data_IF_198310000544
#
_entry.id   IF_198310000544
#
_cell.length_a   1.000
_cell.length_b   1.000
_cell.length_c   1.000
_cell.angle_alpha   90.00
_cell.angle_beta   90.00
_cell.angle_gamma   90.00
#
_symmetry.space_group_name_H-M   'P 1'
#
loop_
_entity.id
_entity.type
_entity.pdbx_description
1 polymer ?
#
# COMPACT_ATOMS: atom_id res chain seq x y z
N UNK A 1 -48.27 53.06 56.95
CA UNK A 1 -48.22 51.78 57.66
C UNK A 1 -47.80 50.62 56.74
N UNK A 2 -46.65 50.89 56.20
CA UNK A 2 -46.32 49.95 55.03
C UNK A 2 -45.15 49.41 55.66
N UNK A 3 -44.22 49.96 56.67
CA UNK A 3 -42.77 49.79 57.49
C UNK A 3 -42.98 48.67 58.21
N UNK A 4 -43.68 48.48 58.97
CA UNK A 4 -43.50 47.28 59.82
C UNK A 4 -43.87 46.05 59.62
N UNK A 5 -44.36 45.26 58.53
CA UNK A 5 -44.54 44.13 57.81
C UNK A 5 -43.21 43.61 57.54
N UNK A 6 -42.30 43.88 57.21
CA UNK A 6 -41.02 43.86 56.13
C UNK A 6 -39.91 43.86 56.93
N UNK A 7 -39.97 44.39 58.33
CA UNK A 7 -38.88 43.90 59.33
C UNK A 7 -39.24 42.06 60.10
N UNK A 8 -40.52 41.65 60.01
CA UNK A 8 -40.93 40.55 60.62
C UNK A 8 -40.56 39.44 59.90
N UNK A 9 -41.20 39.61 58.57
CA UNK A 9 -40.52 39.33 57.45
C UNK A 9 -39.17 38.41 57.21
N UNK A 10 -38.46 39.83 57.34
CA UNK A 10 -37.20 39.31 57.32
C UNK A 10 -36.27 38.71 58.91
N UNK A 11 -36.72 38.57 59.71
CA UNK A 11 -36.22 37.88 61.16
C UNK A 11 -36.45 36.22 60.85
N UNK A 12 -37.99 36.24 60.17
CA UNK A 12 -38.36 34.70 60.00
C UNK A 12 -37.62 33.61 59.24
N UNK A 13 -37.09 34.69 58.27
CA UNK A 13 -36.20 34.11 57.24
C UNK A 13 -34.83 33.93 57.34
N UNK A 14 -34.14 34.74 58.37
CA UNK A 14 -33.09 34.44 59.10
C UNK A 14 -33.30 32.83 60.25
N UNK A 15 -34.31 33.05 60.67
CA UNK A 15 -34.25 32.15 61.40
C UNK A 15 -34.44 30.22 60.79
N UNK A 16 -34.76 30.64 59.69
CA UNK A 16 -35.13 29.19 58.68
C UNK A 16 -33.82 29.08 58.02
N UNK A 17 -32.92 30.29 57.16
CA UNK A 17 -31.68 30.23 57.04
C UNK A 17 -30.88 29.47 57.84
N UNK A 18 -30.69 30.09 58.87
CA UNK A 18 -29.83 29.25 59.88
C UNK A 18 -30.14 27.96 60.60
N UNK A 19 -31.30 27.59 60.18
CA UNK A 19 -31.76 26.48 60.83
C UNK A 19 -31.31 25.13 59.80
N UNK A 20 -31.64 26.24 58.57
CA UNK A 20 -31.06 24.82 57.68
C UNK A 20 -29.20 24.77 57.11
N UNK A 21 -29.06 26.41 57.56
CA UNK A 21 -27.43 26.35 57.62
C UNK A 21 -26.53 25.24 58.35
N UNK A 22 -27.33 24.90 59.70
CA UNK A 22 -27.28 24.17 61.04
C UNK A 22 -27.83 22.67 60.67
N UNK A 23 -28.38 22.05 59.87
CA UNK A 23 -28.49 21.04 59.22
C UNK A 23 -27.98 20.51 58.03
N UNK A 24 -27.46 21.50 57.16
CA UNK A 24 -26.44 21.27 56.31
C UNK A 24 -25.10 20.88 57.00
N UNK A 25 -24.44 21.81 57.29
CA UNK A 25 -23.52 21.94 58.56
C UNK A 25 -23.45 20.37 59.07
N UNK A 26 -24.15 19.86 59.67
CA UNK A 26 -24.69 18.80 60.22
C UNK A 26 -24.34 17.50 59.74
N UNK A 27 -24.66 17.75 58.18
CA UNK A 27 -25.35 16.57 57.18
C UNK A 27 -23.54 16.59 56.82
N UNK A 28 -22.73 17.61 56.46
CA UNK A 28 -21.86 17.36 55.45
C UNK A 28 -20.93 17.16 57.05
N UNK A 29 -20.75 17.32 57.80
CA UNK A 29 -20.13 16.80 59.13
C UNK A 29 -20.33 15.38 59.44
N UNK A 30 -21.84 14.74 59.29
CA UNK A 30 -21.76 13.38 59.17
C UNK A 30 -21.35 12.56 57.79
N UNK A 31 -21.46 13.59 56.85
CA UNK A 31 -20.68 12.79 55.28
C UNK A 31 -19.34 12.48 55.44
N UNK A 32 -18.26 13.28 56.38
CA UNK A 32 -17.25 13.43 56.49
C UNK A 32 -16.49 12.42 57.48
N UNK A 33 -17.68 12.41 58.71
CA UNK A 33 -16.88 11.12 59.79
C UNK A 33 -17.51 9.79 59.04
N UNK A 34 -18.31 9.61 57.84
CA UNK A 34 -18.71 8.38 57.45
C UNK A 34 -17.46 8.12 56.22
N UNK A 35 -17.49 8.80 55.63
CA UNK A 35 -16.30 9.36 54.54
C UNK A 35 -14.80 8.99 55.19
N UNK A 36 -14.25 9.43 56.32
CA UNK A 36 -13.58 9.38 57.21
C UNK A 36 -13.28 7.72 58.09
N UNK A 37 -14.60 7.48 58.12
CA UNK A 37 -14.61 6.07 58.98
C UNK A 37 -14.64 4.99 57.52
N UNK A 38 -14.62 5.70 56.25
CA UNK A 38 -15.09 4.70 55.33
C UNK A 38 -13.60 4.49 54.78
N UNK A 39 -12.95 5.57 54.31
CA UNK A 39 -11.38 5.23 54.27
C UNK A 39 -9.96 5.18 55.22
N UNK A 40 -10.62 4.92 56.29
CA UNK A 40 -10.38 4.51 57.82
C UNK A 40 -10.16 2.93 57.42
N UNK A 41 -11.31 2.19 57.38
CA UNK A 41 -11.62 1.16 57.44
C UNK A 41 -10.76 0.21 56.06
N UNK A 42 -11.17 1.47 55.27
CA UNK A 42 -10.53 0.82 53.92
C UNK A 42 -8.89 0.55 53.60
N UNK A 43 -7.84 1.73 54.33
CA UNK A 43 -6.83 1.81 54.99
C UNK A 43 -6.60 0.69 55.64
N UNK A 44 -7.40 0.56 56.31
CA UNK A 44 -7.32 -0.61 57.43
C UNK A 44 -7.36 -2.09 56.98
N UNK A 45 -7.83 -2.51 55.67
CA UNK A 45 -8.37 -3.38 55.39
C UNK A 45 -7.01 -3.45 54.06
N UNK A 46 -6.70 -2.53 53.58
CA UNK A 46 -5.44 -2.45 52.80
C UNK A 46 -4.03 -3.05 54.10
N UNK A 47 -3.86 -2.46 54.88
CA UNK A 47 -2.59 -2.89 55.68
C UNK A 47 -3.05 -4.25 56.29
N UNK A 48 -4.28 -5.01 56.50
CA UNK A 48 -4.18 -6.28 57.39
C UNK A 48 -3.88 -6.86 56.01
N UNK A 49 -4.05 -6.86 54.83
CA UNK A 49 -4.10 -7.81 53.68
C UNK A 49 -3.07 -7.22 53.06
N UNK A 50 -1.79 -6.33 53.72
CA UNK A 50 -0.77 -6.04 52.17
C UNK A 50 0.21 -7.24 51.87
N UNK A 51 0.43 -8.14 52.18
CA UNK A 51 0.32 -9.37 51.95
C UNK A 51 0.01 -9.81 50.39
N UNK A 52 -1.06 -9.80 50.58
CA UNK A 52 -1.86 -10.60 49.82
C UNK A 52 -2.30 -9.37 48.69
N UNK A 53 -2.27 -7.88 48.58
CA UNK A 53 -2.54 -6.86 48.02
C UNK A 53 -1.15 -7.08 46.96
N UNK A 54 -0.03 -7.03 47.44
CA UNK A 54 1.22 -7.13 47.51
C UNK A 54 1.38 -8.39 46.30
N UNK A 55 0.81 -9.71 46.54
CA UNK A 55 0.80 -11.01 45.54
C UNK A 55 0.03 -10.81 44.21
N UNK A 56 -1.10 -9.91 44.76
CA UNK A 56 -2.04 -9.66 43.83
C UNK A 56 -1.29 -8.65 42.39
N UNK A 57 -0.65 -7.56 43.34
CA UNK A 57 0.15 -6.56 42.38
C UNK A 57 0.99 -7.90 41.40
N UNK A 58 2.10 -8.03 42.08
CA UNK A 58 2.97 -9.14 41.76
C UNK A 58 2.34 -10.20 40.38
N UNK A 59 1.53 -10.44 40.79
CA UNK A 59 0.39 -11.82 39.67
C UNK A 59 -0.18 -10.57 38.63
N UNK A 60 -0.10 -9.30 38.69
CA UNK A 60 -1.15 -8.92 37.37
C UNK A 60 0.25 -8.20 36.71
N UNK A 61 1.52 -8.03 37.69
CA UNK A 61 2.61 -7.30 36.43
C UNK A 61 3.10 -8.42 35.82
N UNK A 62 3.14 -10.08 36.35
CA UNK A 62 3.51 -10.88 35.60
C UNK A 62 2.71 -11.47 34.72
N UNK A 63 1.70 -11.27 34.95
CA UNK A 63 0.39 -11.63 33.95
C UNK A 63 0.59 -11.23 32.76
N UNK A 64 0.65 -9.56 33.05
CA UNK A 64 0.79 -8.80 31.81
C UNK A 64 1.99 -8.84 31.14
N UNK A 65 2.98 -8.87 32.06
CA UNK A 65 4.52 -9.13 31.24
C UNK A 65 4.16 -10.35 29.63
N UNK A 66 3.91 -11.59 30.38
CA UNK A 66 3.73 -12.58 29.55
C UNK A 66 2.69 -12.51 28.86
N UNK A 67 1.81 -11.88 29.12
CA UNK A 67 0.39 -11.54 27.62
C UNK A 67 1.43 -10.46 27.04
N UNK A 68 2.29 -9.87 27.48
CA UNK A 68 3.05 -8.76 26.41
C UNK A 68 4.23 -9.53 25.12
N UNK A 69 4.31 -10.51 25.89
CA UNK A 69 5.37 -11.50 25.13
C UNK A 69 4.78 -12.36 23.97
N UNK A 70 3.28 -12.59 24.12
CA UNK A 70 2.51 -12.90 23.50
C UNK A 70 1.84 -12.25 22.34
N UNK A 71 1.32 -11.33 22.66
CA UNK A 71 0.55 -10.52 22.00
C UNK A 71 1.83 -9.81 20.42
N UNK A 72 0.51 -9.73 19.40
CA UNK A 72 1.59 -9.42 18.01
C UNK A 72 1.66 -8.35 18.17
N UNK A 73 3.22 -7.90 17.70
CA UNK A 73 3.66 -6.42 17.70
C UNK A 73 4.17 -5.97 16.12
N UNK A 74 3.88 -4.94 15.85
CA UNK A 74 3.97 -4.68 14.25
C UNK A 74 5.47 -4.07 13.97
N UNK A 75 6.36 -4.89 13.47
CA UNK A 75 7.52 -5.37 13.05
C UNK A 75 7.85 -5.14 11.43
N UNK A 76 9.13 -4.02 11.32
CA UNK A 76 9.44 -3.95 10.42
C UNK A 76 10.14 -5.30 9.69
N UNK A 77 9.51 -5.81 8.58
CA UNK A 77 10.30 -6.97 7.52
C UNK A 77 10.90 -6.70 6.20
N UNK A 78 11.90 -7.09 5.52
CA UNK A 78 12.37 -6.92 4.49
C UNK A 78 12.23 -8.22 3.16
N UNK A 79 12.40 -8.05 2.24
CA UNK A 79 12.09 -8.96 1.45
C UNK A 79 12.66 -8.72 -0.19
N UNK A 80 12.95 -10.00 -0.53
CA UNK A 80 13.38 -10.00 -2.25
C UNK A 80 12.73 -11.31 -2.99
N UNK A 81 11.65 -10.77 -3.71
CA UNK A 81 11.21 -12.11 -4.07
C UNK A 81 10.91 -11.22 -6.40
N UNK A 82 11.49 -12.71 -6.40
CA UNK A 82 11.46 -12.66 -8.14
C UNK A 82 10.27 -13.42 -8.75
N UNK A 83 9.28 -12.64 -9.32
CA UNK A 83 7.84 -12.57 -9.69
C UNK A 83 7.99 -13.07 -11.43
N UNK A 84 7.02 -13.04 -11.67
CA UNK A 84 6.42 -13.00 -13.30
C UNK A 84 5.70 -12.10 -13.86
N UNK A 85 4.94 -11.03 -12.63
CA UNK A 85 4.15 -10.26 -13.09
C UNK A 85 3.87 -9.90 -11.45
N UNK A 86 4.24 -8.53 -11.64
CA UNK A 86 3.25 -7.93 -9.90
C UNK A 86 3.10 -6.78 -10.24
N UNK A 87 2.41 -5.88 -9.25
CA UNK A 87 1.43 -5.02 -9.32
C UNK A 87 1.54 -3.97 -8.08
N UNK A 88 1.49 -2.42 -8.13
CA UNK A 88 1.53 -2.01 -6.96
C UNK A 88 0.98 -0.72 -6.81
N UNK A 89 0.95 0.08 -6.00
CA UNK A 89 -0.19 1.58 -5.94
C UNK A 89 1.01 2.33 -5.76
N UNK A 90 1.50 3.59 -6.37
CA UNK A 90 2.59 4.72 -5.87
C UNK A 90 2.04 5.62 -4.58
N UNK A 91 2.25 5.36 -4.03
CA UNK A 91 2.12 6.28 -2.60
C UNK A 91 2.97 7.43 -2.00
N UNK A 92 3.69 8.02 -3.14
CA UNK A 92 4.69 9.07 -2.94
C UNK A 92 4.13 10.39 -3.37
N UNK A 93 4.08 11.32 -2.24
CA UNK A 93 3.59 12.70 -2.49
C UNK A 93 3.84 13.66 -3.83
N UNK A 94 5.03 13.12 -4.50
CA UNK A 94 5.61 14.17 -5.74
C UNK A 94 5.84 13.17 -6.93
N UNK A 95 5.86 13.86 -8.66
CA UNK A 95 6.29 12.86 -9.26
C UNK A 95 7.38 12.36 -9.59
N UNK A 96 7.30 10.40 -9.58
CA UNK A 96 8.47 9.90 -8.87
C UNK A 96 8.93 9.14 -10.46
N UNK A 97 9.96 9.94 -10.74
CA UNK A 97 10.86 8.52 -11.92
C UNK A 97 10.85 7.35 -11.64
N UNK A 98 10.17 6.49 -12.60
CA UNK A 98 10.15 5.02 -12.73
C UNK A 98 11.08 3.92 -13.49
N UNK A 99 10.79 4.05 -14.56
CA UNK A 99 11.76 3.87 -15.98
C UNK A 99 12.36 4.98 -16.31
N UNK A 100 13.39 4.42 -16.76
CA UNK A 100 14.48 5.46 -17.65
C UNK A 100 15.58 4.89 -18.58
N UNK A 101 16.13 5.31 -19.54
CA UNK A 101 17.36 4.94 -20.36
C UNK A 101 16.49 3.49 -21.03
N UNK A 102 15.60 3.36 -21.97
CA UNK A 102 15.24 2.45 -22.66
C UNK A 102 15.81 2.54 -24.06
N UNK A 103 16.68 1.98 -24.28
CA UNK A 103 16.85 2.29 -25.95
C UNK A 103 17.29 1.00 -27.07
N UNK A 104 16.40 1.63 -27.57
CA UNK A 104 16.50 0.35 -28.90
C UNK A 104 15.60 0.40 -29.42
N UNK A 105 14.09 0.65 -28.67
CA UNK A 105 12.57 0.27 -28.82
C UNK A 105 12.24 -0.71 -30.04
N UNK A 106 12.32 -1.68 -30.79
CA UNK A 106 11.89 -1.94 -31.83
C UNK A 106 9.88 -1.56 -32.38
N UNK A 107 9.19 -1.86 -31.01
CA UNK A 107 8.06 -1.14 -31.23
C UNK A 107 7.70 -0.83 -30.15
N UNK A 108 6.95 0.30 -30.24
CA UNK A 108 6.35 0.66 -29.07
C UNK A 108 4.69 1.02 -29.13
N UNK A 109 4.18 0.10 -28.66
CA UNK A 109 2.25 0.40 -28.58
C UNK A 109 2.31 0.75 -26.58
N UNK A 110 0.74 1.55 -27.19
CA UNK A 110 0.07 2.22 -25.98
C UNK A 110 -1.02 2.01 -26.48
N UNK A 111 -2.12 1.79 -25.36
CA UNK A 111 -3.49 1.46 -25.66
C UNK A 111 -4.26 2.58 -24.62
N UNK A 112 -5.39 2.98 -24.99
CA UNK A 112 -6.50 3.60 -24.35
C UNK A 112 -6.38 5.38 -24.51
N UNK A 113 -7.02 6.09 -23.87
CA UNK A 113 -7.72 7.08 -24.41
C UNK A 113 -6.73 8.34 -24.34
N UNK A 114 -5.89 8.98 -25.32
CA UNK A 114 -4.85 9.70 -25.63
C UNK A 114 -4.88 10.67 -26.13
N UNK A 115 -4.18 11.65 -26.71
CA UNK A 115 -3.43 12.60 -27.37
C UNK A 115 -2.70 12.38 -27.94
N UNK A 116 -2.33 12.50 -29.55
CA UNK A 116 -1.15 12.08 -30.10
C UNK A 116 -0.61 13.42 -31.08
N UNK A 117 0.57 14.53 -31.10
CA UNK A 117 0.86 15.22 -31.70
C UNK A 117 2.61 14.70 -32.52
N UNK A 118 2.25 14.56 -33.89
CA UNK A 118 3.09 14.33 -34.16
C UNK A 118 3.89 15.48 -35.35
N UNK A 119 5.26 16.37 -35.15
CA UNK A 119 5.52 17.17 -36.28
C UNK A 119 6.56 16.17 -37.02
N UNK A 120 6.80 16.68 -38.07
CA UNK A 120 7.52 15.91 -38.84
C UNK A 120 7.17 16.34 -40.06
N UNK A 121 7.76 15.67 -41.41
CA UNK A 121 7.17 15.22 -42.80
C UNK A 121 6.36 13.49 -42.95
N UNK A 122 4.97 13.74 -43.24
CA UNK A 122 4.66 12.70 -42.97
C UNK A 122 4.58 11.76 -44.83
N UNK A 123 4.47 10.60 -44.93
CA UNK A 123 3.93 9.78 -45.89
C UNK A 123 2.58 9.05 -45.67
N UNK A 124 1.56 8.93 -46.21
CA UNK A 124 0.88 8.24 -46.37
C UNK A 124 0.00 7.81 -47.56
N UNK A 125 -0.16 7.12 -47.71
CA UNK A 125 -1.07 6.52 -49.06
C UNK A 125 -2.45 6.30 -48.64
N UNK A 126 -2.96 6.32 -47.72
CA UNK A 126 -4.28 6.09 -47.39
C UNK A 126 -4.79 7.66 -47.32
N UNK A 127 -3.99 8.46 -46.60
CA UNK A 127 -4.29 9.71 -47.09
C UNK A 127 -3.44 10.75 -47.42
N UNK A 128 -3.11 10.62 -48.50
CA UNK A 128 -2.43 11.90 -49.31
C UNK A 128 -2.29 13.00 -48.81
N UNK A 129 -3.41 13.69 -48.05
CA UNK A 129 -3.30 15.35 -48.15
C UNK A 129 -2.46 15.34 -46.56
N UNK A 130 -2.47 14.32 -45.85
CA UNK A 130 -1.04 14.41 -44.89
C UNK A 130 0.08 14.76 -45.20
N UNK A 131 0.59 14.15 -46.41
CA UNK A 131 1.83 14.16 -47.07
C UNK A 131 2.29 15.68 -47.03
N UNK A 132 1.23 16.76 -47.01
CA UNK A 132 1.40 18.17 -47.52
C UNK A 132 1.39 18.68 -46.01
N UNK A 133 1.05 18.62 -44.82
CA UNK A 133 1.08 18.74 -43.43
C UNK A 133 2.27 18.50 -42.60
N UNK A 134 2.81 19.55 -41.53
CA UNK A 134 3.67 19.40 -40.92
C UNK A 134 3.17 19.36 -39.42
N UNK A 135 2.23 18.73 -39.02
CA UNK A 135 1.74 18.30 -38.00
C UNK A 135 0.63 17.47 -38.22
N UNK A 136 0.15 16.81 -36.99
CA UNK A 136 -0.99 15.91 -37.20
C UNK A 136 -1.31 15.61 -35.37
N UNK A 137 -2.68 16.14 -35.26
CA UNK A 137 -3.12 15.63 -33.97
C UNK A 137 -4.30 14.74 -33.73
N UNK A 138 -4.19 13.79 -33.35
CA UNK A 138 -5.00 12.58 -33.25
C UNK A 138 -5.23 12.51 -31.60
N UNK A 139 -6.87 12.18 -31.77
CA UNK A 139 -7.19 12.12 -30.53
C UNK A 139 -7.39 9.88 -30.51
N UNK A 140 -7.32 9.41 -29.50
CA UNK A 140 -7.72 8.24 -29.63
C UNK A 140 -8.55 8.01 -28.66
N UNK A 141 -9.98 7.51 -29.01
CA UNK A 141 -11.38 7.91 -28.26
C UNK A 141 -11.71 6.65 -27.00
N UNK A 142 -11.28 5.86 -26.96
CA UNK A 142 -11.97 4.80 -26.24
C UNK A 142 -10.57 4.34 -25.24
N UNK A 143 -10.72 2.85 -24.44
CA UNK A 143 -9.76 2.51 -23.84
C UNK A 143 -9.44 1.21 -24.75
N UNK A 144 -9.47 0.91 -25.84
CA UNK A 144 -9.33 -0.02 -26.82
C UNK A 144 -8.36 0.43 -28.15
N UNK A 145 -8.65 1.81 -28.17
CA UNK A 145 -8.03 2.92 -29.29
C UNK A 145 -6.54 2.59 -28.70
N UNK A 146 -5.56 2.17 -30.17
CA UNK A 146 -4.43 1.94 -29.38
C UNK A 146 -3.23 2.36 -30.82
N UNK A 147 -1.92 2.96 -30.41
CA UNK A 147 -0.88 3.52 -31.33
C UNK A 147 0.06 2.49 -31.20
N UNK A 148 1.19 2.21 -32.66
CA UNK A 148 1.64 1.82 -32.28
C UNK A 148 3.11 2.58 -33.33
N UNK A 149 4.19 2.41 -32.85
CA UNK A 149 5.50 3.24 -33.43
C UNK A 149 6.39 2.08 -33.10
N UNK A 150 7.32 1.61 -35.03
CA UNK A 150 7.66 0.87 -35.29
C UNK A 150 9.25 1.26 -36.25
N UNK A 151 10.35 1.25 -36.08
CA UNK A 151 10.93 1.93 -37.28
C UNK A 151 10.74 1.45 -38.80
N UNK A 152 10.74 2.47 -39.73
CA UNK A 152 10.62 1.79 -41.14
C UNK A 152 11.59 0.37 -41.44
N UNK A 153 12.91 0.39 -41.14
CA UNK A 153 13.42 -0.84 -41.27
C UNK A 153 14.40 -1.32 -40.32
N UNK A 154 13.77 -2.53 -40.48
CA UNK A 154 14.05 -3.16 -39.21
C UNK A 154 14.85 -4.13 -38.92
N UNK A 155 15.73 -4.09 -39.97
CA UNK A 155 17.55 -4.54 -39.93
C UNK A 155 17.93 -3.23 -39.68
N UNK A 156 17.81 -2.12 -39.20
CA UNK A 156 18.74 -0.99 -38.51
C UNK A 156 18.89 -0.73 -37.15
N UNK A 157 19.50 -0.47 -36.49
CA UNK A 157 19.49 -0.11 -34.87
C UNK A 157 18.67 0.82 -34.76
N UNK A 158 17.52 0.54 -34.15
CA UNK A 158 16.50 1.65 -33.96
C UNK A 158 17.04 2.88 -32.75
N UNK A 159 16.52 3.90 -33.00
CA UNK A 159 16.75 5.05 -32.12
C UNK A 159 16.00 5.49 -31.54
N UNK A 160 14.76 4.67 -31.91
CA UNK A 160 13.40 5.25 -30.85
C UNK A 160 13.81 4.45 -29.27
N UNK A 161 13.90 5.43 -28.24
CA UNK A 161 14.01 5.56 -26.77
C UNK A 161 13.19 6.02 -25.61
N UNK A 162 12.99 5.50 -24.74
CA UNK A 162 12.26 5.65 -23.89
C UNK A 162 13.09 6.63 -22.52
N UNK A 163 13.13 7.68 -22.97
CA UNK A 163 14.22 8.47 -21.86
C UNK A 163 13.07 8.58 -20.34
N UNK A 164 12.47 8.89 -20.54
CA UNK A 164 11.97 8.48 -18.70
C UNK A 164 9.95 8.74 -18.63
N UNK A 165 9.92 7.53 -18.04
CA UNK A 165 8.64 7.76 -17.39
C UNK A 165 8.41 7.76 -15.76
N UNK A 166 7.43 8.88 -15.80
CA UNK A 166 7.20 10.05 -14.25
C UNK A 166 5.57 8.60 -13.78
N UNK A 167 5.93 8.29 -12.49
CA UNK A 167 4.47 8.12 -11.82
C UNK A 167 4.19 9.18 -11.05
N UNK A 168 2.56 9.48 -11.70
CA UNK A 168 2.59 10.41 -10.23
C UNK A 168 1.47 9.97 -9.13
N UNK A 169 1.47 10.73 -8.43
CA UNK A 169 1.18 10.21 -6.77
C UNK A 169 -0.37 9.64 -7.01
N UNK A 170 -0.39 8.34 -6.17
CA UNK A 170 -1.81 7.35 -6.01
C UNK A 170 -1.72 6.80 -7.83
N UNK A 171 -0.81 6.86 -8.65
CA UNK A 171 -0.77 6.17 -9.63
C UNK A 171 -0.99 4.60 -9.45
N UNK A 172 -1.31 3.60 -9.55
CA UNK A 172 -1.77 2.37 -10.08
C UNK A 172 -0.72 1.31 -11.24
N UNK A 173 0.38 0.76 -10.51
CA UNK A 173 0.92 0.34 -11.83
C UNK A 173 0.03 -1.51 -11.55
N UNK A 174 -0.21 -2.09 -12.56
CA UNK A 174 -0.66 -3.31 -12.54
C UNK A 174 0.00 -3.80 -13.96
N UNK A 175 0.17 -5.49 -13.45
CA UNK A 175 0.42 -6.71 -14.81
C UNK A 175 2.03 -5.96 -15.30
N UNK A 176 2.92 -5.38 -14.42
CA UNK A 176 3.94 -5.03 -14.57
C UNK A 176 5.59 -6.54 -14.89
N UNK A 177 5.41 -6.95 -15.93
CA UNK A 177 6.11 -8.24 -16.38
C UNK A 177 7.01 -7.96 -17.16
N UNK A 178 7.76 -9.20 -17.89
CA UNK A 178 8.95 -9.02 -18.99
C UNK A 178 8.93 -10.50 -19.35
N UNK A 179 8.11 -10.57 -20.91
CA UNK A 179 7.89 -11.60 -21.48
C UNK A 179 9.45 -11.68 -21.84
N UNK A 180 10.48 -13.02 -21.72
CA UNK A 180 11.49 -13.12 -22.71
C UNK A 180 11.36 -13.79 -23.80
N UNK A 181 10.40 -14.14 -24.36
CA UNK A 181 10.49 -15.02 -25.04
C UNK A 181 10.15 -13.68 -26.44
N UNK A 182 9.09 -12.78 -26.26
CA UNK A 182 9.00 -11.76 -27.12
C UNK A 182 9.70 -10.72 -26.68
N UNK A 183 10.95 -10.46 -25.91
CA UNK A 183 12.01 -9.53 -25.45
C UNK A 183 11.10 -8.04 -25.39
N UNK A 184 9.59 -8.01 -24.80
CA UNK A 184 8.66 -7.19 -23.78
C UNK A 184 8.65 -6.54 -22.71
N UNK A 185 8.83 -5.85 -22.47
CA UNK A 185 8.09 -5.00 -21.31
C UNK A 185 6.91 -4.70 -21.68
N UNK A 186 5.70 -5.17 -20.56
CA UNK A 186 4.76 -4.99 -20.52
C UNK A 186 3.66 -4.03 -19.23
N UNK A 187 3.09 -3.33 -19.02
CA UNK A 187 2.11 -3.19 -18.07
C UNK A 187 1.47 -2.12 -18.33
N UNK A 188 0.30 -1.98 -17.08
CA UNK A 188 -0.71 -0.89 -17.35
C UNK A 188 -0.83 0.23 -16.18
N UNK A 189 -1.19 1.49 -16.66
CA UNK A 189 -0.84 2.47 -15.57
C UNK A 189 -2.56 2.81 -15.38
N UNK A 190 -3.02 2.86 -14.44
CA UNK A 190 -4.37 3.18 -14.01
C UNK A 190 -4.28 4.45 -12.71
N UNK A 191 -5.17 5.49 -12.85
CA UNK A 191 -4.98 6.91 -12.61
C UNK A 191 -6.25 6.75 -11.32
N UNK A 192 -6.38 7.13 -9.91
CA UNK A 192 -7.20 6.93 -9.37
C UNK A 192 -8.29 8.49 -9.02
N UNK A 193 -9.04 8.40 -10.20
CA UNK A 193 -10.08 9.38 -10.43
C UNK A 193 -10.35 10.13 -9.73
N UNK A 194 -10.51 9.93 -8.15
CA UNK A 194 -11.09 10.17 -6.71
C UNK A 194 -10.40 11.17 -6.08
N UNK A 195 -8.81 11.59 -6.83
CA UNK A 195 -7.73 12.69 -6.63
C UNK A 195 -7.94 13.70 -7.77
N UNK A 196 -8.79 15.01 -8.01
CA UNK A 196 -8.91 15.86 -8.58
C UNK A 196 -7.91 16.89 -8.34
N UNK A 197 -6.38 16.53 -8.59
CA UNK A 197 -5.44 17.21 -8.64
C UNK A 197 -5.46 17.76 -10.27
N UNK A 198 -5.70 18.94 -10.17
CA UNK A 198 -5.33 19.48 -11.76
C UNK A 198 -4.32 18.93 -12.29
N UNK A 199 -4.04 18.40 -13.53
CA UNK A 199 -2.83 18.43 -14.63
C UNK A 199 -1.30 17.19 -14.33
N UNK A 200 -2.23 16.07 -13.13
CA UNK A 200 -1.66 14.73 -12.82
C UNK A 200 -1.55 13.77 -13.92
N UNK A 201 -1.13 13.71 -15.21
CA UNK A 201 -1.22 12.82 -16.94
C UNK A 201 0.57 12.44 -16.05
N UNK A 202 0.27 10.83 -16.07
CA UNK A 202 1.58 10.64 -16.28
C UNK A 202 2.51 10.49 -17.73
N UNK A 203 3.63 11.02 -17.53
CA UNK A 203 4.40 11.65 -18.88
C UNK A 203 5.10 10.44 -19.48
N UNK A 204 4.93 9.81 -20.35
CA UNK A 204 5.96 9.01 -21.12
C UNK A 204 7.22 10.00 -22.27
N UNK A 205 8.41 10.02 -21.57
CA UNK A 205 9.17 11.14 -22.39
C UNK A 205 9.49 9.90 -23.56
N UNK A 206 9.73 10.27 -24.62
CA UNK A 206 10.22 9.57 -25.83
C UNK A 206 11.49 9.92 -26.88
N UNK A 207 12.40 9.49 -27.19
CA UNK A 207 12.67 10.32 -28.16
C UNK A 207 12.64 9.22 -29.49
N UNK A 208 12.13 9.62 -30.46
CA UNK A 208 11.80 9.05 -31.77
C UNK A 208 13.16 8.67 -32.98
N UNK A 209 14.50 9.75 -32.56
CA UNK A 209 15.70 9.58 -33.49
C UNK A 209 14.99 10.41 -34.56
N UNK A 210 15.99 10.23 -35.21
CA UNK A 210 16.38 10.81 -36.31
C UNK A 210 15.74 9.84 -37.93
N UNK A 211 15.68 8.75 -37.99
CA UNK A 211 15.39 7.74 -38.71
C UNK A 211 14.07 7.66 -39.15
N UNK A 212 13.67 7.54 -40.04
CA UNK A 212 11.45 7.31 -40.13
C UNK A 212 11.15 6.43 -39.72
N UNK A 213 10.22 7.03 -38.96
CA UNK A 213 9.46 5.65 -38.37
C UNK A 213 8.27 5.69 -38.99
N UNK A 214 7.41 4.43 -38.88
CA UNK A 214 6.05 4.08 -39.20
C UNK A 214 5.40 3.96 -38.15
N UNK A 215 4.03 5.11 -37.88
CA UNK A 215 2.55 4.80 -37.34
C UNK A 215 1.86 4.41 -37.49
N UNK A 216 1.02 3.56 -36.73
CA UNK A 216 -0.23 3.11 -37.03
C UNK A 216 -1.15 3.45 -35.91
N UNK A 217 -2.39 3.77 -36.05
CA UNK A 217 -3.29 4.26 -34.86
C UNK A 217 -5.11 3.71 -35.23
N UNK A 218 -5.41 3.42 -34.42
CA UNK A 218 -6.66 2.81 -34.55
C UNK A 218 -7.72 3.23 -33.59
N UNK A 219 -9.41 3.38 -33.45
CA UNK A 219 -9.83 4.35 -32.64
C UNK A 219 -10.01 5.37 -32.85
N UNK A 220 -9.71 6.27 -33.88
CA UNK A 220 -8.69 7.66 -33.77
C UNK A 220 -9.76 8.36 -34.39
N UNK A 221 -9.62 10.17 -33.64
CA UNK A 221 -10.20 11.05 -34.30
C UNK A 221 -9.14 11.82 -34.64
N UNK A 222 -9.01 12.50 -35.79
CA UNK A 222 -8.25 13.42 -36.42
C UNK A 222 -8.81 14.88 -35.50
N UNK A 223 -7.71 15.90 -35.51
CA UNK A 223 -8.32 17.09 -34.76
C UNK A 223 -8.15 18.41 -36.04
N UNK A 224 -7.96 17.93 -37.25
CA UNK A 224 -7.77 18.77 -37.95
C UNK A 224 -8.71 18.84 -38.85
N UNK A 225 -9.63 19.59 -38.96
CA UNK A 225 -11.21 19.62 -39.34
C UNK A 225 -10.80 19.51 -41.18
N UNK A 226 -9.75 20.12 -42.12
CA UNK A 226 -9.29 19.85 -43.47
C UNK A 226 -9.44 17.92 -43.23
N UNK A 227 -9.16 17.24 -42.43
CA UNK A 227 -8.93 15.15 -42.23
C UNK A 227 -10.01 15.01 -42.13
N UNK A 228 -10.45 15.55 -41.38
CA UNK A 228 -11.76 14.83 -40.55
C UNK A 228 -13.02 14.07 -41.73
N UNK A 229 -13.35 14.67 -42.55
CA UNK A 229 -14.31 14.16 -43.66
C UNK A 229 -13.29 12.90 -44.65
N UNK A 230 -12.50 12.35 -44.63
CA UNK A 230 -11.97 11.94 -45.67
C UNK A 230 -11.72 10.36 -45.33
N UNK A 231 -11.84 9.67 -44.04
CA UNK A 231 -11.63 8.23 -43.34
C UNK A 231 -12.51 7.63 -42.73
N UNK A 232 -12.68 6.81 -43.54
CA UNK A 232 -13.50 5.57 -42.37
C UNK A 232 -13.15 5.32 -41.68
N UNK A 233 -13.78 5.62 -40.53
CA UNK A 233 -12.58 5.60 -38.84
C UNK A 233 -12.75 3.81 -38.51
N UNK A 234 -13.40 2.70 -38.80
CA UNK A 234 -13.02 2.04 -38.84
C UNK A 234 -11.45 1.29 -39.40
N UNK A 235 -10.69 1.88 -40.08
CA UNK A 235 -9.89 1.49 -40.86
C UNK A 235 -8.53 2.24 -39.99
N UNK A 236 -7.63 1.43 -39.47
CA UNK A 236 -6.08 1.87 -39.01
C UNK A 236 -5.48 3.04 -40.13
N UNK A 237 -5.23 4.18 -39.39
CA UNK A 237 -4.43 4.75 -40.10
C UNK A 237 -2.73 4.54 -40.13
N UNK A 238 -1.98 4.45 -41.17
CA UNK A 238 -0.91 4.01 -41.45
C UNK A 238 -0.47 5.56 -42.26
N UNK A 239 0.84 5.55 -41.75
CA UNK A 239 1.78 6.86 -42.45
C UNK A 239 3.34 6.94 -41.92
N UNK A 240 4.40 6.75 -42.97
CA UNK A 240 5.85 7.22 -42.31
C UNK A 240 5.77 8.51 -42.07
N UNK A 241 6.84 8.97 -40.35
CA UNK A 241 7.04 10.16 -40.12
C UNK A 241 8.57 10.39 -39.91
N UNK A 242 8.81 11.23 -40.81
CA UNK A 242 10.37 11.74 -40.33
C UNK A 242 10.50 13.06 -39.45
N UNK A 243 10.59 12.53 -38.24
CA UNK A 243 10.21 13.66 -37.40
C UNK A 243 11.37 14.82 -37.40
N UNK A 244 10.55 16.22 -37.66
CA UNK A 244 11.44 17.35 -37.70
C UNK A 244 11.84 17.39 -35.82
N UNK A 245 11.05 16.95 -34.54
CA UNK A 245 11.59 17.42 -33.46
C UNK A 245 11.42 15.58 -32.70
N UNK A 246 12.90 15.25 -32.74
CA UNK A 246 12.68 13.58 -32.22
C UNK A 246 11.97 13.12 -30.70
N UNK A 247 12.35 14.65 -29.87
CA UNK A 247 11.87 14.39 -28.51
C UNK A 247 10.07 14.43 -29.03
N UNK A 248 9.39 13.14 -28.35
CA UNK A 248 7.71 13.41 -28.34
C UNK A 248 7.37 12.65 -26.44
N UNK A 249 6.39 13.71 -26.11
CA UNK A 249 6.08 13.31 -24.76
C UNK A 249 4.41 13.01 -25.11
N UNK A 250 4.19 12.23 -24.32
CA UNK A 250 2.90 11.33 -24.61
C UNK A 250 2.62 11.13 -22.97
N UNK A 251 0.60 12.09 -23.48
CA UNK A 251 0.27 11.97 -21.93
C UNK A 251 -0.86 11.04 -21.63
N UNK A 252 -0.48 10.65 -20.25
CA UNK A 252 -1.13 9.80 -20.27
C UNK A 252 -2.42 9.51 -18.89
N UNK A 253 -3.43 10.42 -19.58
CA UNK A 253 -4.39 11.08 -18.49
C UNK A 253 -5.45 9.71 -17.85
N UNK A 254 -5.31 8.94 -18.49
CA UNK A 254 -6.41 7.84 -17.92
C UNK A 254 -5.75 6.50 -17.89
N UNK A 255 -6.45 5.12 -17.51
CA UNK A 255 -6.17 4.01 -17.75
C UNK A 255 -5.56 3.75 -19.20
N UNK A 256 -4.29 3.12 -19.37
CA UNK A 256 -3.05 2.99 -20.46
C UNK A 256 -2.12 1.59 -20.18
N UNK A 257 -2.32 1.08 -20.98
CA UNK A 257 -1.09 -0.26 -21.41
C UNK A 257 -0.27 0.02 -22.03
N UNK A 258 0.78 -0.11 -21.42
CA UNK A 258 2.20 0.05 -22.40
C UNK A 258 2.80 -1.38 -22.69
N UNK A 259 3.30 -1.69 -24.30
CA UNK A 259 4.26 -2.67 -24.46
C UNK A 259 5.41 -2.14 -25.59
N UNK A 260 6.50 -2.09 -24.66
CA UNK A 260 7.74 -2.05 -25.40
C UNK A 260 8.66 -3.37 -25.46
N UNK A 261 8.41 -3.43 -26.97
CA UNK A 261 9.03 -4.47 -27.79
C UNK A 261 10.82 -3.89 -27.76
N UNK A 262 11.68 -4.87 -27.40
CA UNK A 262 13.38 -4.66 -27.93
C UNK A 262 14.01 -5.98 -28.84
N UNK A 263 15.14 -5.41 -29.25
CA UNK A 263 16.06 -6.09 -30.08
C UNK A 263 16.92 -7.16 -29.15
N UNK A 264 17.47 -7.02 -28.01
CA UNK A 264 17.74 -7.86 -27.14
C UNK A 264 17.37 -7.03 -25.45
N UNK A 265 17.24 -7.93 -24.81
CA UNK A 265 17.85 -7.41 -23.13
C UNK A 265 19.00 -6.96 -22.97
N UNK A 266 19.71 -5.79 -22.79
CA UNK A 266 20.85 -5.76 -22.35
C UNK A 266 20.78 -5.32 -20.60
N UNK A 267 21.49 -6.10 -19.85
CA UNK A 267 21.34 -5.90 -18.36
C UNK A 267 21.43 -4.61 -17.81
N UNK A 268 20.58 -3.44 -18.12
CA UNK A 268 20.66 -2.47 -17.90
C UNK A 268 19.71 -2.15 -16.62
N UNK A 269 20.16 -0.95 -15.80
CA UNK A 269 18.95 -0.57 -14.71
C UNK A 269 17.87 -0.02 -15.06
N UNK A 270 16.61 -0.29 -15.47
CA UNK A 270 16.18 0.59 -16.22
C UNK A 270 14.87 1.00 -15.14
N UNK A 271 14.88 0.66 -14.13
CA UNK A 271 13.87 1.03 -13.18
C UNK A 271 14.70 1.85 -12.11
N UNK A 272 14.00 2.57 -11.62
CA UNK A 272 14.28 3.46 -10.06
C UNK A 272 13.79 2.86 -9.14
N UNK A 273 14.70 2.84 -7.92
CA UNK A 273 14.35 2.50 -6.58
C UNK A 273 13.97 3.21 -5.71
N UNK A 274 13.50 3.17 -4.37
CA UNK A 274 12.78 3.77 -3.71
C UNK A 274 11.51 4.45 -4.02
N UNK A 275 10.59 3.20 -4.15
CA UNK A 275 9.44 3.40 -5.16
C UNK A 275 8.48 3.43 -2.97
N UNK A 276 7.88 4.24 -2.92
CA UNK A 276 6.81 4.66 -2.16
C UNK A 276 5.51 3.78 -2.23
N UNK A 277 5.00 2.61 -1.75
CA UNK A 277 4.19 1.48 -2.59
C UNK A 277 2.95 1.70 -1.18
N UNK A 278 1.99 1.21 -2.22
CA UNK A 278 1.04 0.17 -1.33
C UNK A 278 0.47 -0.48 -1.96
N UNK A 279 -0.37 -1.65 -1.13
CA UNK A 279 -1.13 -2.97 -2.15
C UNK A 279 -0.36 -3.57 -3.10
N UNK A 280 0.84 -3.75 -2.77
CA UNK A 280 1.82 -4.77 -3.93
C UNK A 280 1.10 -5.88 -3.66
N UNK A 281 1.28 -5.86 -5.02
CA UNK A 281 0.89 -7.70 -5.45
C UNK A 281 1.55 -8.22 -5.95
N UNK A 282 1.82 -9.30 -5.81
CA UNK A 282 2.51 -10.64 -6.51
C UNK A 282 1.73 -12.24 -7.11
N UNK A 283 0.23 -11.17 -7.93
CA UNK A 283 -0.99 -12.59 -7.78
C UNK A 283 -1.00 -11.75 -9.29
N UNK A 284 -1.87 -12.92 -9.80
CA UNK A 284 -2.78 -13.10 -11.45
C UNK A 284 -3.95 -13.80 -11.39
N UNK A 285 -4.96 -13.17 -12.00
CA UNK A 285 -6.49 -13.40 -11.93
C UNK A 285 -6.78 -14.29 -12.83
N UNK A 286 -6.62 -15.77 -12.75
CA UNK A 286 -7.36 -16.40 -13.70
C UNK A 286 -8.56 -16.35 -13.88
N UNK A 287 -8.82 -15.73 -15.39
CA UNK A 287 -10.85 -15.23 -15.34
C UNK A 287 -11.20 -16.45 -16.29
N UNK A 288 -11.72 -17.71 -15.55
CA UNK A 288 -11.83 -18.65 -16.47
C UNK A 288 -13.09 -18.80 -15.97
N UNK A 289 -14.14 -17.63 -16.02
CA UNK A 289 -15.29 -17.23 -16.74
C UNK A 289 -16.02 -16.25 -16.65
N UNK A 290 -17.42 -15.60 -17.23
CA UNK A 290 -17.94 -14.55 -17.57
C UNK A 290 -18.21 -14.13 -16.29
N UNK A 291 -18.66 -14.57 -15.07
CA UNK A 291 -18.88 -14.11 -13.62
C UNK A 291 -17.34 -14.20 -12.90
N UNK A 292 -17.63 -12.53 -12.21
CA UNK A 292 -16.32 -12.58 -11.26
C UNK A 292 -16.19 -13.19 -10.39
N UNK A 293 -17.04 -14.24 -10.08
CA UNK A 293 -17.06 -14.96 -8.92
C UNK A 293 -16.69 -16.21 -8.52
N UNK A 294 -16.10 -16.46 -9.88
CA UNK A 294 -15.02 -17.76 -10.70
C UNK A 294 -13.68 -17.08 -10.89
N UNK A 295 -13.22 -15.97 -10.55
CA UNK A 295 -11.78 -15.53 -10.81
C UNK A 295 -11.35 -16.37 -9.03
N UNK A 296 -10.05 -16.63 -10.13
CA UNK A 296 -9.27 -17.18 -9.08
C UNK A 296 -7.89 -16.57 -9.15
N UNK A 297 -7.64 -15.81 -8.06
CA UNK A 297 -6.25 -15.73 -7.41
C UNK A 297 -5.04 -16.41 -7.67
N UNK A 298 -4.20 -16.26 -8.42
CA UNK A 298 -2.72 -16.95 -8.75
C UNK A 298 -1.39 -16.52 -8.18
N UNK A 299 -0.74 -16.95 -7.95
CA UNK A 299 0.62 -16.78 -7.11
C UNK A 299 1.79 -16.50 -8.81
N UNK A 300 2.17 -15.36 -8.77
CA UNK A 300 2.96 -14.97 -9.57
C UNK A 300 4.39 -15.30 -9.45
N UNK A 301 4.75 -15.70 -8.12
CA UNK A 301 5.74 -16.37 -7.40
C UNK A 301 6.68 -16.78 -7.96
N UNK A 302 7.94 -16.61 -8.80
CA UNK A 302 8.90 -17.76 -8.70
C UNK A 302 9.84 -18.02 -7.93
N UNK A 303 10.13 -17.36 -6.82
CA UNK A 303 11.37 -17.74 -5.79
C UNK A 303 11.41 -16.46 -4.67
N UNK A 304 11.59 -16.74 -3.65
CA UNK A 304 12.31 -15.18 -2.84
C UNK A 304 12.96 -15.53 -1.68
N UNK A 305 12.92 -14.54 -0.32
CA UNK A 305 12.94 -14.50 0.52
C UNK A 305 12.76 -13.51 1.23
N UNK A 306 11.78 -13.70 2.49
CA UNK A 306 11.52 -12.67 3.65
C UNK A 306 12.12 -13.06 4.99
N UNK A 307 12.40 -11.54 5.55
CA UNK A 307 12.94 -11.13 7.11
C UNK A 307 12.31 -10.25 7.73
N UNK A 308 11.77 -11.02 8.76
CA UNK A 308 11.29 -10.23 10.11
C UNK A 308 11.89 -10.76 11.25
N UNK A 309 11.73 -9.89 12.63
CA UNK A 309 12.35 -10.14 13.79
C UNK A 309 13.62 -11.49 14.34
N UNK A 310 14.18 -11.19 13.09
CA UNK A 310 15.58 -12.30 12.86
C UNK A 310 14.98 -13.68 12.40
N UNK A 311 13.97 -14.13 12.36
CA UNK A 311 13.67 -15.37 11.37
C UNK A 311 13.38 -15.04 10.10
N UNK A 312 14.13 -15.98 9.18
CA UNK A 312 14.15 -15.91 7.57
C UNK A 312 13.31 -17.11 6.94
N UNK A 313 12.65 -16.94 6.00
CA UNK A 313 12.03 -17.93 5.27
C UNK A 313 11.79 -17.80 3.87
N UNK A 314 12.31 -18.94 3.10
CA UNK A 314 12.34 -18.71 1.86
C UNK A 314 10.49 -19.11 1.21
N UNK A 315 10.72 -18.47 0.09
CA UNK A 315 9.48 -18.44 -1.09
C UNK A 315 9.36 -19.28 -2.16
N UNK A 316 8.78 -20.43 -2.03
CA UNK A 316 9.18 -21.08 -3.36
C UNK A 316 7.85 -20.47 -4.60
N UNK A 317 8.65 -21.29 -5.30
CA UNK A 317 6.93 -20.73 -6.53
C UNK A 317 6.11 -21.32 -6.82
N UNK A 318 4.89 -20.49 -6.77
CA UNK A 318 3.38 -20.31 -6.99
C UNK A 318 2.72 -20.31 -5.19
N UNK A 319 3.70 -20.20 -4.21
CA UNK A 319 3.50 -19.67 -2.83
C UNK A 319 2.89 -18.06 -2.88
N UNK A 320 2.19 -17.96 -2.08
CA UNK A 320 1.24 -16.62 -1.80
C UNK A 320 2.15 -16.12 -0.81
N UNK A 321 2.26 -14.90 -0.41
CA UNK A 321 2.91 -13.91 0.78
C UNK A 321 1.50 -12.81 1.16
N UNK A 322 1.69 -13.41 1.95
CA UNK A 322 0.53 -12.54 3.01
C UNK A 322 0.68 -11.94 4.27
N UNK A 323 -0.35 -10.71 4.54
CA UNK A 323 0.04 -10.40 5.79
C UNK A 323 -1.21 -11.20 7.13
N UNK A 324 -1.21 -10.28 8.25
CA UNK A 324 -2.32 -10.79 9.34
C UNK A 324 -3.65 -10.57 8.65
N UNK A 325 -4.18 -10.47 7.73
CA UNK A 325 -5.01 -11.08 6.73
C UNK A 325 -4.98 -11.40 5.35
N UNK A 326 -5.27 -12.36 5.21
CA UNK A 326 -5.06 -13.04 4.00
C UNK A 326 -5.33 -12.11 2.74
N UNK A 327 -7.12 -11.93 2.97
CA UNK A 327 -8.06 -11.08 1.86
C UNK A 327 -7.05 -9.54 1.63
N UNK A 328 -6.27 -9.37 2.01
CA UNK A 328 -5.64 -7.62 2.21
C UNK A 328 -4.18 -8.05 1.87
N UNK A 329 -2.92 -7.09 0.42
CA UNK A 329 -2.44 -7.32 0.29
C UNK A 329 -1.11 -7.08 1.83
N UNK A 330 0.27 -7.77 1.59
CA UNK A 330 1.09 -7.30 2.63
C UNK A 330 1.72 -6.09 2.59
N UNK A 331 1.68 -5.58 3.31
CA UNK A 331 1.50 -4.47 3.87
C UNK A 331 3.38 -3.69 3.62
N UNK A 332 3.39 -3.91 1.88
CA UNK A 332 5.16 -3.40 1.37
C UNK A 332 4.82 -1.79 1.36
N UNK A 333 5.79 -0.90 2.00
CA UNK A 333 5.66 0.67 1.89
C UNK A 333 6.87 1.00 0.78
N UNK A 334 7.39 0.82 0.76
CA UNK A 334 8.65 1.07 -0.14
C UNK A 334 9.19 -0.44 -0.63
N UNK A 335 9.16 -0.27 -1.91
CA UNK A 335 10.24 -0.78 -3.29
C UNK A 335 11.35 -0.19 -3.28
N UNK A 336 12.75 -0.77 -2.70
CA UNK A 336 13.88 -0.40 -2.57
C UNK A 336 14.45 -0.44 -3.85
N UNK A 337 14.46 -1.92 -4.40
CA UNK A 337 15.04 -1.84 -5.88
C UNK A 337 14.08 -2.53 -6.71
N UNK A 338 14.26 -2.60 -8.22
CA UNK A 338 13.72 -3.30 -8.87
C UNK A 338 14.32 -3.78 -10.12
N UNK A 339 14.23 -4.79 -10.27
CA UNK A 339 15.06 -5.14 -11.71
C UNK A 339 14.59 -6.92 -12.52
N UNK A 340 14.81 -6.68 -13.80
CA UNK A 340 14.49 -7.59 -14.89
C UNK A 340 15.60 -8.87 -14.79
N UNK A 341 15.22 -10.36 -14.08
CA UNK A 341 15.97 -11.41 -14.14
C UNK A 341 15.97 -12.27 -14.85
N UNK A 342 16.97 -11.92 -16.10
CA UNK A 342 16.60 -13.11 -17.33
C UNK A 342 16.36 -14.68 -17.07
N UNK A 343 14.92 -14.71 -17.63
CA UNK A 343 14.41 -16.14 -18.09
C UNK A 343 13.35 -16.29 -16.71
N UNK A 344 13.62 -15.54 -15.60
CA UNK A 344 12.60 -15.47 -14.51
C UNK A 344 11.67 -14.69 -14.29
N UNK A 345 11.68 -13.50 -14.52
CA UNK A 345 10.86 -12.03 -14.70
C UNK A 345 11.35 -10.98 -13.70
N UNK A 346 10.71 -10.26 -12.70
CA UNK A 346 10.92 -9.07 -12.22
C UNK A 346 11.75 -9.55 -10.67
N UNK A 347 12.63 -9.26 -10.34
CA UNK A 347 13.40 -8.96 -8.64
C UNK A 347 12.33 -7.47 -8.28
N UNK A 348 11.77 -8.10 -6.88
CA UNK A 348 11.38 -6.60 -6.08
C UNK A 348 12.38 -6.51 -4.84
N UNK A 349 13.02 -6.00 -4.51
CA UNK A 349 13.46 -5.58 -2.89
C UNK A 349 12.93 -4.50 -2.34
N UNK A 350 12.13 -4.83 -1.11
CA UNK A 350 11.08 -3.90 -0.20
C UNK A 350 11.14 -3.85 0.88
N UNK A 351 10.28 -3.25 1.86
CA UNK A 351 10.96 -3.20 3.25
C UNK A 351 8.75 -2.57 3.23
N UNK A 352 8.42 -3.26 5.06
CA UNK A 352 7.20 -2.90 4.79
C UNK A 352 6.54 -3.25 6.57
N UNK A 353 6.01 -3.19 6.97
CA UNK A 353 5.59 -3.00 8.30
C UNK A 353 4.15 -4.29 8.47
N UNK A 354 4.27 -5.33 9.31
CA UNK A 354 3.57 -6.22 9.84
C UNK A 354 3.40 -6.44 10.97
N UNK A 355 2.75 -6.99 11.63
CA UNK A 355 2.41 -8.02 12.55
C UNK A 355 2.79 -9.38 12.50
N UNK A 356 2.44 -10.18 11.25
CA UNK A 356 2.17 -11.20 10.97
C UNK A 356 2.80 -11.50 8.96
N UNK A 357 3.64 -11.87 9.06
CA UNK A 357 3.91 -12.72 7.64
C UNK A 357 3.84 -14.28 7.20
N UNK A 358 2.80 -14.95 6.62
CA UNK A 358 2.28 -15.95 6.05
C UNK A 358 2.71 -15.89 4.58
N UNK A 359 2.80 -18.00 4.23
CA UNK A 359 3.29 -18.06 3.21
C UNK A 359 2.48 -19.41 3.04
N UNK A 360 2.20 -19.64 1.79
CA UNK A 360 1.07 -20.72 1.69
C UNK A 360 0.88 -21.58 0.40
N UNK A 361 0.67 -22.19 -0.34
CA UNK A 361 0.50 -22.96 -1.13
C UNK A 361 -1.16 -21.90 -1.88
N UNK A 362 -1.95 -22.05 -1.11
CA UNK A 362 -3.39 -21.58 -1.03
C UNK A 362 -3.65 -20.21 0.23
N UNK A 363 -4.33 -19.71 -0.31
CA UNK A 363 -4.63 -18.23 0.47
C UNK A 363 -5.23 -18.80 2.42
N UNK A 364 -6.02 -19.96 1.79
CA UNK A 364 -6.47 -20.27 3.21
C UNK A 364 -5.85 -21.01 4.04
N UNK A 365 -4.80 -21.41 3.61
CA UNK A 365 -3.78 -22.62 4.03
C UNK A 365 -2.14 -22.47 4.22
N UNK A 366 -2.13 -21.53 4.95
CA UNK A 366 -0.83 -20.93 5.07
C UNK A 366 0.24 -22.06 6.01
N UNK A 367 0.92 -22.45 5.10
CA UNK A 367 2.28 -23.81 5.68
C UNK A 367 3.03 -22.97 6.53
N UNK A 368 3.46 -21.84 6.32
CA UNK A 368 4.88 -20.95 6.98
C UNK A 368 4.16 -19.71 7.61
N UNK A 369 4.78 -19.38 8.75
CA UNK A 369 4.32 -18.08 9.33
C UNK A 369 5.83 -17.31 10.01
N UNK A 370 5.93 -15.95 9.98
CA UNK A 370 6.58 -15.68 10.66
C UNK A 370 5.56 -14.46 11.59
N UNK A 371 5.92 -14.55 13.04
CA UNK A 371 5.04 -13.45 13.78
C UNK A 371 6.07 -13.02 14.93
N UNK A 372 6.22 -11.61 14.86
CA UNK A 372 6.73 -10.88 16.00
C UNK A 372 6.33 -10.98 17.19
N UNK A 373 6.65 -10.75 18.51
CA UNK A 373 6.10 -10.37 19.61
C UNK A 373 5.86 -8.82 20.01
N UNK A 374 5.35 -8.43 20.85
CA UNK A 374 5.34 -6.97 21.22
C UNK A 374 6.90 -6.21 21.56
N UNK A 375 7.21 -7.06 22.71
CA UNK A 375 8.37 -7.01 23.62
C UNK A 375 9.51 -7.09 22.52
N UNK A 376 9.40 -7.79 21.52
CA UNK A 376 10.72 -7.93 19.94
C UNK A 376 11.23 -6.86 19.63
N UNK A 377 10.01 -5.58 19.91
CA UNK A 377 10.87 -4.10 19.98
C UNK A 377 11.59 -3.36 21.37
N UNK A 378 11.53 -4.32 22.05
CA UNK A 378 11.86 -3.43 23.58
C UNK A 378 12.91 -4.25 24.48
N UNK A 379 12.75 -5.63 24.42
CA UNK A 379 14.14 -6.50 24.68
C UNK A 379 14.38 -7.67 23.78
N UNK A 380 15.51 -7.82 24.03
CA UNK A 380 16.60 -9.04 23.04
C UNK A 380 15.68 -10.44 23.45
N UNK A 381 15.87 -11.16 22.64
CA UNK A 381 15.14 -12.21 22.86
C UNK A 381 14.94 -13.57 24.06
N UNK A 382 15.97 -13.10 24.60
CA UNK A 382 16.83 -14.24 25.52
C UNK A 382 15.83 -13.47 26.56
N UNK A 383 16.09 -12.30 26.95
CA UNK A 383 15.17 -11.61 27.59
C UNK A 383 14.09 -12.11 27.94
N UNK A 384 13.43 -12.12 26.97
CA UNK A 384 11.71 -12.48 26.37
C UNK A 384 11.53 -13.60 26.81
N UNK A 385 12.36 -15.01 26.48
CA UNK A 385 12.68 -16.25 26.54
C UNK A 385 12.69 -16.58 28.47
N UNK A 386 13.33 -15.69 29.18
CA UNK A 386 13.74 -15.50 30.14
C UNK A 386 12.99 -15.07 31.23
N UNK A 387 11.54 -14.06 30.82
CA UNK A 387 10.58 -13.68 31.39
C UNK A 387 9.66 -14.80 30.91
N UNK A 388 9.36 -15.19 30.12
CA UNK A 388 8.16 -16.63 29.84
C UNK A 388 8.69 -17.09 30.49
N UNK A 389 9.66 -18.02 30.66
CA UNK A 389 10.26 -19.65 31.63
C UNK A 389 9.63 -18.72 32.91
N UNK A 390 10.33 -17.68 33.50
CA UNK A 390 10.10 -17.27 35.09
C UNK A 390 8.67 -17.32 35.33
N UNK A 391 7.83 -16.41 34.35
CA UNK A 391 6.27 -16.21 34.45
C UNK A 391 5.79 -17.82 34.93
N UNK A 392 5.78 -18.98 34.03
CA UNK A 392 5.40 -19.95 33.88
C UNK A 392 6.11 -20.83 35.16
N UNK A 393 6.93 -20.15 35.78
CA UNK A 393 6.97 -20.73 37.40
C UNK A 393 6.47 -20.37 38.23
N UNK A 394 6.32 -18.93 38.13
CA UNK A 394 6.18 -18.20 38.99
C UNK A 394 4.92 -18.20 39.23
N UNK A 395 3.87 -17.97 37.78
CA UNK A 395 2.68 -18.02 38.12
C UNK A 395 1.81 -18.74 38.95
N UNK A 396 1.89 -20.35 38.75
CA UNK A 396 0.94 -21.28 39.37
C UNK A 396 1.31 -21.30 40.69
N UNK A 397 2.45 -21.14 41.14
CA UNK A 397 2.89 -20.71 42.50
C UNK A 397 2.38 -19.00 43.41
N UNK A 398 2.44 -18.16 42.58
CA UNK A 398 1.70 -16.99 43.38
C UNK A 398 -0.02 -17.59 43.32
N UNK A 399 -0.46 -17.95 42.57
CA UNK A 399 -1.78 -18.57 42.41
C UNK A 399 -1.97 -19.22 43.80
N UNK A 400 -1.33 -20.38 43.83
CA UNK A 400 -1.70 -21.17 44.80
C UNK A 400 -1.41 -20.73 46.14
N UNK A 401 -0.59 -19.80 46.69
CA UNK A 401 -0.32 -19.38 47.50
C UNK A 401 -1.28 -18.31 47.60
N UNK A 402 -1.89 -17.34 46.76
CA UNK A 402 -2.93 -15.93 46.98
C UNK A 402 -4.64 -17.11 47.17
N UNK A 403 -4.53 -18.09 47.08
CA UNK A 403 -5.84 -18.79 46.90
C UNK A 403 -5.20 -19.82 48.85
N UNK A 404 -4.56 -20.32 48.79
CA UNK A 404 -4.48 -20.41 50.13
C UNK A 404 -4.69 -20.13 51.71
N UNK A 405 -3.62 -18.40 50.56
CA UNK A 405 -4.22 -17.18 51.90
C UNK A 405 -5.35 -15.94 52.23
N UNK A 406 -6.01 -16.34 50.75
CA UNK A 406 -7.63 -16.09 50.41
C UNK A 406 -8.23 -17.17 51.57
N UNK A 407 -8.10 -18.53 51.19
CA UNK A 407 -9.32 -19.26 52.43
C UNK A 407 -9.43 -18.75 53.61
N UNK A 408 -7.63 -19.33 54.35
CA UNK A 408 -7.81 -18.45 55.51
C UNK A 408 -8.02 -17.24 56.00
N UNK A 409 -8.18 -16.44 54.90
CA UNK A 409 -8.90 -14.71 55.80
C UNK A 409 -10.35 -15.21 55.82
N UNK A 410 -10.91 -15.69 55.42
CA UNK A 410 -12.44 -16.13 55.53
C UNK A 410 -12.72 -17.24 56.56
N UNK A 411 -11.75 -17.95 56.82
CA UNK A 411 -11.86 -18.97 58.03
C UNK A 411 -11.58 -18.43 60.05
N UNK A 412 -11.49 -17.12 60.07
CA UNK A 412 -11.44 -16.77 61.26
C UNK A 412 -12.48 -16.33 61.39
N UNK A 413 -13.45 -16.53 62.72
CA UNK A 413 -15.01 -16.03 62.84
C UNK A 413 -14.54 -14.14 63.21
#
# INVERSE_FOLDING_TARGET
MASRQKAKQRFFYFIKIRQWLNFLTTYLVALFVVSTSAIKRLLRTISNHQNLLLGLVVLLFLTIGTFAAIAPGTHTFEGNIISQKMSFIYNGQQPKRFIENIRGIKALESEGIQTLTFTGNFQSESLPQLNQSKSLRIQLKDSESKWIIVPVNPAVTSEIDLNELRLQPNTKVTGLNYDFYRNQLAFSLQRNPKLDLENNSNILKLYLGGQPIKVIVEGYELLDSKLQNQLDNEIPLEFILNPDNPEFNLELPQNSNINITLAKYQSKQWFRGKIETRNVQFTDVDRNGSDLRDDLDVSTIVEGKIRMVGQEQEIKQNQFLMGENPDTPLNIQLIRHLQIVPKKGIEARFSGRTKQIQIGLDQDFPVSRIQGSWLDGVLPRDAIIALFSFGAATIPNLVSWLFRNGSKSASKP
#
